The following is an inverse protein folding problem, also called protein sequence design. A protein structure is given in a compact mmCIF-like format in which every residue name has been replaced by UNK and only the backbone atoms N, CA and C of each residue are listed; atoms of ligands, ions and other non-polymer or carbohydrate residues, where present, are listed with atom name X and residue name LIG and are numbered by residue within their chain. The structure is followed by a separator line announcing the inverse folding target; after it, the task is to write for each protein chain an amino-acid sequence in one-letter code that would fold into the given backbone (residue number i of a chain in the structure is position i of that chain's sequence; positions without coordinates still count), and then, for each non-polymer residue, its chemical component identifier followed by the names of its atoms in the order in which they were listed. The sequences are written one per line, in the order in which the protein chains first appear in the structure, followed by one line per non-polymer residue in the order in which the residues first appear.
data_IF_578880626653
#
_entry.id   IF_578880626653
#
_cell.length_a   1.000
_cell.length_b   1.000
_cell.length_c   1.000
_cell.angle_alpha   90.00
_cell.angle_beta   90.00
_cell.angle_gamma   90.00
#
_symmetry.space_group_name_H-M   'P 1'
#
loop_
_entity.id
_entity.type
_entity.pdbx_description
1 polymer ?
#
# COMPACT_ATOMS: atom_id res chain seq x y z
N UNK A 1 -2.09 -6.11 11.49
CA UNK A 1 -2.18 -4.59 10.84
C UNK A 1 -3.90 -5.21 10.66
N UNK A 2 -4.81 -5.78 9.70
CA UNK A 2 -5.83 -6.24 9.71
C UNK A 2 -6.87 -6.45 10.42
N UNK A 3 -6.37 -7.28 11.69
CA UNK A 3 -7.48 -7.39 12.68
C UNK A 3 -7.26 -6.70 13.42
N UNK A 4 -6.60 -5.70 13.68
CA UNK A 4 -6.29 -4.28 14.61
C UNK A 4 -7.32 -3.18 14.05
N UNK A 5 -7.41 -3.12 12.76
CA UNK A 5 -8.30 -1.67 11.91
C UNK A 5 -9.73 -2.60 12.03
N UNK A 6 -9.61 -4.31 11.80
CA UNK A 6 -11.00 -4.70 12.05
C UNK A 6 -12.26 -4.47 13.35
N UNK A 7 -11.12 -4.28 14.34
CA UNK A 7 -11.39 -4.69 15.65
C UNK A 7 -11.56 -3.23 16.23
N UNK A 8 -11.54 -1.64 15.14
CA UNK A 8 -11.41 -1.00 15.89
C UNK A 8 -13.05 -0.16 16.18
N UNK A 9 -13.18 0.53 17.40
CA UNK A 9 -14.20 1.16 17.78
C UNK A 9 -13.63 2.36 18.19
N UNK A 10 -13.91 3.62 17.25
CA UNK A 10 -13.00 5.18 17.29
C UNK A 10 -14.51 5.86 16.96
N UNK A 11 -14.83 7.04 17.72
CA UNK A 11 -15.35 7.80 16.90
C UNK A 11 -17.06 7.68 16.64
N UNK A 12 -17.04 6.67 17.23
CA UNK A 12 -18.40 6.01 17.21
C UNK A 12 -18.60 4.82 16.20
N UNK A 13 -17.65 4.20 15.68
CA UNK A 13 -17.66 3.87 14.33
C UNK A 13 -16.99 2.37 14.61
N UNK A 14 -17.38 1.50 13.76
CA UNK A 14 -16.69 0.03 14.38
C UNK A 14 -16.72 -0.64 12.82
N UNK A 15 -16.55 -0.13 11.62
CA UNK A 15 -16.38 -0.29 10.62
C UNK A 15 -15.02 0.15 9.84
N UNK A 16 -13.75 0.01 10.78
CA UNK A 16 -13.07 0.91 10.15
C UNK A 16 -12.10 -0.24 9.32
N UNK A 17 -11.44 -0.11 8.47
CA UNK A 17 -10.48 -1.06 7.96
C UNK A 17 -8.86 -0.77 7.35
N UNK A 18 -8.28 -1.57 7.15
CA UNK A 18 -6.89 -1.39 6.48
C UNK A 18 -7.67 -1.41 5.14
N UNK A 19 -6.87 0.06 4.16
CA UNK A 19 -6.97 0.05 3.29
C UNK A 19 -6.69 -0.66 2.41
N UNK A 20 -6.89 -1.16 1.03
CA UNK A 20 -6.89 -1.51 0.08
C UNK A 20 -5.71 -1.33 -0.88
N UNK A 21 -4.88 -1.33 -1.38
CA UNK A 21 -3.41 -0.60 -2.39
C UNK A 21 -4.56 0.47 -3.08
N UNK A 22 -5.39 0.34 -3.69
CA UNK A 22 -6.32 0.88 -5.07
C UNK A 22 -6.71 2.47 -3.94
N UNK A 23 -7.22 2.23 -2.44
CA UNK A 23 -7.27 3.06 -1.50
C UNK A 23 -6.37 3.97 -1.66
N UNK A 24 -5.58 3.71 -1.06
CA UNK A 24 -4.10 4.42 -1.05
C UNK A 24 -3.83 5.11 -2.14
N UNK A 25 -3.91 4.18 -3.07
CA UNK A 25 -3.46 5.34 -4.46
C UNK A 25 -4.41 6.87 -4.85
N UNK A 26 -5.81 6.72 -4.08
CA UNK A 26 -6.49 7.64 -4.22
C UNK A 26 -5.86 9.07 -3.43
N UNK A 27 -4.69 8.87 -2.50
CA UNK A 27 -4.23 9.78 -1.99
C UNK A 27 -2.79 10.14 -2.59
N UNK A 28 -2.69 9.61 -3.27
CA UNK A 28 -1.11 9.58 -4.45
C UNK A 28 -1.55 11.30 -4.96
N UNK A 29 -0.61 12.01 -4.67
CA UNK A 29 -0.63 13.42 -5.46
C UNK A 29 0.91 13.26 -5.91
N UNK A 30 0.88 14.21 -7.41
CA UNK A 30 1.90 15.30 -8.05
C UNK A 30 3.14 13.54 -8.33
N UNK A 31 2.38 12.82 -8.75
CA UNK A 31 2.96 11.38 -9.37
C UNK A 31 2.07 10.57 -10.24
N UNK A 32 1.74 11.51 -10.95
CA UNK A 32 0.42 10.52 -12.31
C UNK A 32 0.55 9.34 -12.60
N UNK A 33 1.76 8.86 -12.43
CA UNK A 33 2.64 7.58 -12.99
C UNK A 33 1.69 6.27 -11.92
N UNK A 34 1.62 6.52 -10.35
CA UNK A 34 0.95 5.59 -9.50
C UNK A 34 -0.19 6.25 -9.12
N UNK A 35 -0.57 7.44 -9.13
CA UNK A 35 -1.71 7.84 -9.02
C UNK A 35 -3.46 6.77 -9.32
N UNK A 36 -4.29 6.58 -8.95
CA UNK A 36 -5.13 5.93 -9.46
C UNK A 36 -5.89 6.50 -10.86
N UNK A 37 -5.60 5.40 -11.80
CA UNK A 37 -5.93 5.40 -13.28
C UNK A 37 -4.52 6.09 -13.79
N UNK A 38 -3.60 6.34 -13.47
CA UNK A 38 -2.20 6.49 -13.54
C UNK A 38 -1.99 5.23 -14.69
N UNK A 39 -0.38 5.07 -15.08
CA UNK A 39 0.34 4.30 -15.69
C UNK A 39 0.49 2.63 -15.27
N UNK A 40 0.64 2.81 -13.86
CA UNK A 40 0.72 1.83 -12.90
C UNK A 40 -0.60 0.60 -12.62
N UNK A 41 -0.87 -0.24 -13.62
CA UNK A 41 -1.40 -1.40 -13.16
C UNK A 41 -1.73 -2.24 -12.19
N UNK A 42 -1.48 -1.90 -10.98
CA UNK A 42 -1.85 -2.50 -9.76
C UNK A 42 -3.42 -2.71 -10.07
N UNK A 43 -4.26 -3.52 -9.28
CA UNK A 43 -5.66 -3.08 -9.24
C UNK A 43 -6.03 -4.06 -8.58
N UNK A 44 -6.63 -3.85 -7.57
CA UNK A 44 -7.12 -4.68 -6.28
C UNK A 44 -9.17 -4.41 -6.71
N UNK A 45 -9.12 -5.54 -6.93
CA UNK A 45 -8.52 -7.25 -6.93
C UNK A 45 -8.05 -7.77 -8.41
N UNK A 46 -8.31 -7.11 -9.50
CA UNK A 46 -8.03 -7.33 -10.93
C UNK A 46 -6.90 -7.86 -11.28
N UNK A 47 -5.93 -6.83 -10.75
CA UNK A 47 -4.18 -7.38 -10.84
C UNK A 47 -3.24 -7.08 -9.49
N UNK A 48 -3.26 -8.27 -9.11
CA UNK A 48 -2.33 -8.34 -7.86
C UNK A 48 -1.21 -8.99 -8.12
N UNK A 49 -0.91 -9.14 -9.28
CA UNK A 49 0.70 -10.51 -9.87
C UNK A 49 1.51 -9.41 -10.00
N UNK A 50 2.67 -9.65 -9.53
CA UNK A 50 3.98 -9.01 -9.56
C UNK A 50 4.32 -8.44 -11.17
N UNK A 51 3.83 -9.40 -12.08
CA UNK A 51 3.65 -8.62 -13.35
C UNK A 51 2.77 -7.22 -13.64
N UNK A 52 1.90 -6.94 -12.88
CA UNK A 52 0.78 -5.48 -12.80
C UNK A 52 1.77 -4.26 -12.70
N UNK A 53 3.03 -4.67 -11.47
CA UNK A 53 3.75 -3.72 -11.09
C UNK A 53 4.63 -3.03 -12.58
N UNK A 54 4.16 -2.56 -13.42
CA UNK A 54 4.59 -1.84 -14.34
C UNK A 54 4.52 0.01 -13.60
N UNK A 55 5.62 0.61 -14.73
CA UNK A 55 5.20 2.48 -14.92
C UNK A 55 4.78 2.57 -13.37
N UNK A 56 5.52 2.77 -12.25
CA UNK A 56 5.35 3.17 -10.95
C UNK A 56 6.20 3.75 -10.33
N UNK A 57 5.98 4.23 -9.11
CA UNK A 57 6.88 5.50 -9.27
C UNK A 57 7.03 6.52 -9.59
N UNK A 58 7.71 7.84 -8.50
CA UNK A 58 8.61 8.85 -9.22
C UNK A 58 10.11 9.31 -8.55
N UNK A 59 10.55 10.39 -8.38
CA UNK A 59 11.57 10.84 -7.96
C UNK A 59 11.37 10.71 -6.44
N UNK A 60 12.58 10.61 -5.57
CA UNK A 60 12.44 10.53 -4.43
C UNK A 60 12.08 12.04 -3.75
N UNK A 61 11.66 12.30 -2.45
CA UNK A 61 11.47 13.41 -2.51
C UNK A 61 10.66 13.26 -0.66
N UNK A 62 11.11 13.70 0.26
CA UNK A 62 10.92 13.66 1.90
C UNK A 62 9.71 14.77 2.25
N UNK A 63 9.27 16.20 1.51
CA UNK A 63 8.38 16.57 1.61
C UNK A 63 6.97 16.31 2.00
N UNK A 64 6.85 14.87 1.91
CA UNK A 64 5.29 14.47 1.90
C UNK A 64 4.51 15.01 0.68
N UNK A 65 5.22 15.57 -0.09
CA UNK A 65 4.25 15.88 -1.38
C UNK A 65 3.43 14.75 -1.99
N UNK A 66 3.83 13.72 -2.05
CA UNK A 66 3.17 12.27 -2.85
C UNK A 66 1.95 12.50 -2.03
N UNK A 67 1.54 12.59 -0.58
CA UNK A 67 0.22 12.13 -0.21
C UNK A 67 -0.20 13.39 0.12
N UNK A 68 -1.55 13.23 -0.26
CA UNK A 68 -2.75 14.08 0.02
C UNK A 68 -2.82 14.96 1.37
N UNK A 69 -2.38 13.93 2.42
CA UNK A 69 -2.12 14.14 3.94
C UNK A 69 -0.42 14.14 4.56
N UNK A 70 0.26 14.69 3.38
CA UNK A 70 1.36 14.98 3.62
C UNK A 70 2.19 13.41 4.71
N UNK A 71 1.77 12.21 3.93
CA UNK A 71 2.62 11.39 4.18
C UNK A 71 3.99 10.88 4.13
N UNK A 72 4.39 11.03 5.27
CA UNK A 72 6.06 10.84 4.90
C UNK A 72 6.78 9.77 4.90
N UNK A 73 6.39 8.72 4.68
CA UNK A 73 6.93 7.01 5.10
C UNK A 73 5.46 6.26 3.96
N UNK A 74 5.94 4.98 4.58
CA UNK A 74 4.72 3.98 3.65
C UNK A 74 3.45 3.96 4.42
N UNK A 75 2.84 3.45 3.87
CA UNK A 75 1.32 2.52 4.47
C UNK A 75 1.05 1.22 3.73
N UNK A 76 1.00 0.69 5.14
CA UNK A 76 0.20 -0.55 4.59
C UNK A 76 -1.09 -0.70 4.10
N UNK A 77 -1.43 -1.95 3.20
CA UNK A 77 -2.55 -2.08 2.54
C UNK A 77 -3.04 -3.59 2.56
N UNK A 78 -4.49 -3.72 2.52
CA UNK A 78 -5.07 -4.91 3.05
C UNK A 78 -4.58 -5.99 1.73
N UNK A 79 -3.92 -5.42 0.60
CA UNK A 79 -4.61 -6.14 -0.79
C UNK A 79 -2.61 -7.10 -0.64
N UNK A 80 -3.34 -7.83 -0.36
CA UNK A 80 -2.63 -9.49 -0.93
C UNK A 80 -1.51 -9.66 -2.40
N UNK A 81 -0.34 -9.88 -2.62
CA UNK A 81 -0.26 -10.24 -3.63
C UNK A 81 -0.23 -11.72 -4.18
N UNK A 82 -0.93 -11.82 -5.46
CA UNK A 82 -1.69 -12.60 -5.92
C UNK A 82 -0.94 -13.26 -6.83
N UNK A 83 0.19 -14.77 -6.39
CA UNK A 83 1.16 -15.55 -7.90
C UNK A 83 0.98 -16.85 -7.51
N UNK A 84 0.85 -18.02 -8.48
CA UNK A 84 0.96 -19.43 -8.54
C UNK A 84 -0.07 -20.56 -7.05
N UNK A 85 -1.02 -21.26 -8.15
CA UNK A 85 -1.90 -21.99 -7.28
C UNK A 85 -0.77 -23.32 -6.80
N UNK A 86 0.18 -23.55 -6.97
CA UNK A 86 0.82 -24.29 -6.48
C UNK A 86 2.15 -23.95 -6.05
N UNK A 87 2.21 -22.64 -5.14
CA UNK A 87 3.09 -22.43 -3.91
C UNK A 87 2.72 -22.27 -2.69
N UNK A 88 3.29 -23.03 -2.21
CA UNK A 88 3.02 -23.20 -0.24
C UNK A 88 3.37 -22.31 0.01
N UNK A 89 4.17 -21.11 -0.25
CA UNK A 89 4.68 -20.30 0.66
C UNK A 89 4.75 -18.65 0.47
N UNK A 90 3.95 -18.46 -0.59
CA UNK A 90 3.92 -17.43 -1.15
C UNK A 90 2.39 -16.19 -0.31
N UNK A 91 1.69 -16.42 0.60
CA UNK A 91 0.80 -15.92 1.03
C UNK A 91 1.39 -14.65 2.01
N UNK A 92 2.64 -14.60 2.06
CA UNK A 92 3.37 -13.59 2.86
C UNK A 92 3.87 -11.96 2.40
N UNK A 93 3.50 -12.23 0.79
CA UNK A 93 3.67 -10.92 0.95
C UNK A 93 2.36 -9.93 0.73
N UNK A 94 2.74 -8.66 0.94
CA UNK A 94 1.78 -7.81 0.52
C UNK A 94 2.18 -6.23 0.45
N UNK A 95 0.82 -5.37 -0.78
CA UNK A 95 1.21 -4.44 -1.13
C UNK A 95 1.57 -3.78 -0.41
N UNK A 96 2.19 -2.41 -0.45
CA UNK A 96 2.33 -1.76 0.42
C UNK A 96 2.70 0.21 -0.45
N UNK A 97 2.39 1.29 0.18
CA UNK A 97 2.63 2.18 -0.97
C UNK A 97 3.56 3.36 0.03
N UNK A 98 4.69 3.64 -0.74
CA UNK A 98 6.24 4.14 -0.15
C UNK A 98 5.61 5.71 -0.68
N UNK A 99 5.35 7.08 -0.21
CA UNK A 99 4.68 8.47 -0.28
C UNK A 99 6.38 8.91 -0.62
N UNK A 100 7.59 8.65 0.11
CA UNK A 100 8.81 9.12 -0.36
C UNK A 100 8.95 9.02 -1.77
N UNK A 101 8.68 7.82 -2.33
CA UNK A 101 8.94 7.94 -4.08
C UNK A 101 7.66 7.30 -4.53
N UNK A 102 6.61 7.63 -3.86
CA UNK A 102 5.02 6.76 -4.72
C UNK A 102 5.26 5.78 -5.41
N UNK A 103 5.84 4.99 -4.60
CA UNK A 103 5.76 4.00 -5.27
C UNK A 103 5.57 2.17 -4.57
N UNK A 104 4.77 1.71 -5.51
CA UNK A 104 3.66 0.85 -4.53
C UNK A 104 5.13 -0.62 -4.98
N UNK A 105 5.37 -1.12 -3.66
CA UNK A 105 5.88 -2.37 -3.30
C UNK A 105 5.80 -3.32 -3.06
N UNK A 106 5.58 -4.70 -3.25
CA UNK A 106 5.69 -5.89 -2.12
C UNK A 106 6.65 -6.27 -1.17
N UNK A 107 6.00 -6.60 -0.10
CA UNK A 107 7.26 -6.86 1.02
C UNK A 107 6.48 -8.23 1.91
N UNK A 108 7.77 -8.61 2.64
CA UNK A 108 7.22 -10.06 3.29
C UNK A 108 6.36 -9.64 4.56
N UNK A 109 5.50 -10.02 4.71
CA UNK A 109 4.37 -9.26 5.87
C UNK A 109 5.50 -9.29 7.78
N UNK A 110 6.43 -10.30 8.13
CA UNK A 110 6.66 -10.43 8.98
C UNK A 110 8.60 -10.29 8.68
N UNK A 111 9.00 -9.41 8.03
CA UNK A 111 10.34 -9.09 7.62
C UNK A 111 10.17 -7.11 7.89
N UNK A 112 11.17 -7.45 9.20
CA UNK A 112 11.39 -6.23 9.98
C UNK A 112 12.42 -5.26 9.72
N UNK A 113 13.20 -6.05 9.04
CA UNK A 113 14.32 -4.64 8.44
C UNK A 113 13.92 -3.43 7.30
N UNK A 114 12.88 -3.96 6.40
CA UNK A 114 12.00 -3.10 5.54
C UNK A 114 11.07 -2.00 6.43
N UNK A 115 10.82 -2.68 7.28
CA UNK A 115 9.39 -1.78 8.02
C UNK A 115 10.46 -0.76 8.54
N UNK A 116 11.65 -0.49 9.41
CA UNK A 116 11.84 0.63 10.18
C UNK A 116 13.23 1.30 8.30
N UNK A 117 13.33 0.96 7.53
CA UNK A 117 14.24 1.78 6.70
C UNK A 117 12.60 2.45 6.06
N UNK A 118 11.77 1.99 5.68
CA UNK A 118 10.40 2.29 4.80
C UNK A 118 9.77 3.54 5.88
N UNK A 119 9.70 3.36 6.90
CA UNK A 119 9.38 4.13 7.97
C UNK A 119 7.76 3.68 7.66
N UNK A 120 7.53 2.56 8.13
CA UNK A 120 6.24 2.00 7.06
C UNK A 120 5.31 1.42 8.57
N UNK A 121 4.17 2.72 8.99
CA UNK A 121 2.84 2.94 9.31
C UNK A 121 1.11 1.97 8.68
N UNK A 122 0.62 1.66 10.04
CA UNK A 122 -0.68 1.47 9.73
C UNK A 122 -1.49 2.56 10.04
N UNK A 123 -2.57 2.83 8.82
CA UNK A 123 -3.49 4.38 9.03
C UNK A 123 -5.17 2.95 8.84
N UNK A 124 -5.89 2.97 9.28
CA UNK A 124 -7.01 2.19 9.19
C UNK A 124 -8.09 4.02 8.24
N UNK A 125 -8.79 2.71 7.54
CA UNK A 125 -9.61 4.00 6.89
C UNK A 125 -10.97 3.25 7.12
N UNK A 126 -12.13 4.32 6.42
CA UNK A 126 -13.65 4.44 6.73
C UNK A 126 -14.09 4.85 5.45
#
# INVERSE_FOLDING_TARGET
AVSYCNDLSEGGFDDWHLPTINELRTLVQNCDTTALGGACKIDDPNCLYSGCNTDNGCSQDDSGKYSKFGDPGALWSSSVMMEAPSSSTYDDFVWVLNFRTAEIIFILKDYNDFILYLDLHVRCVR
#
